data_IF_239308255418
#
_entry.id   IF_239308255418
#
_cell.length_a   1.000
_cell.length_b   1.000
_cell.length_c   1.000
_cell.angle_alpha   90.00
_cell.angle_beta   90.00
_cell.angle_gamma   90.00
#
_symmetry.space_group_name_H-M   'P 1'
#
loop_
_entity.id
_entity.type
_entity.pdbx_description
1 polymer ?
#
# COMPACT_ATOMS: atom_id res chain seq x y z
N UNK A 1 -16.85 9.63 -11.62
CA UNK A 1 -15.84 8.59 -11.26
C UNK A 1 -16.50 7.80 -10.42
N UNK A 2 -16.34 7.83 -9.00
CA UNK A 2 -16.97 6.88 -7.81
C UNK A 2 -18.19 5.81 -7.79
N UNK A 3 -19.53 6.76 -8.61
CA UNK A 3 -20.52 6.32 -8.71
C UNK A 3 -20.57 5.32 -9.62
N UNK A 4 -19.86 5.49 -10.59
CA UNK A 4 -19.44 3.91 -11.92
C UNK A 4 -18.60 2.82 -11.05
N UNK A 5 -17.82 3.15 -10.44
CA UNK A 5 -16.85 2.12 -9.59
C UNK A 5 -17.91 1.12 -8.75
N UNK A 6 -18.64 2.20 -8.07
CA UNK A 6 -19.79 1.38 -6.88
C UNK A 6 -21.00 0.52 -8.21
N UNK A 7 -21.20 1.19 -8.95
CA UNK A 7 -22.38 0.35 -10.14
C UNK A 7 -21.58 -0.96 -9.74
N UNK A 8 -20.22 -1.04 -10.72
CA UNK A 8 -20.11 -2.60 -11.52
C UNK A 8 -19.38 -3.11 -9.76
N UNK A 9 -18.91 -2.87 -8.93
CA UNK A 9 -18.66 -3.73 -7.95
C UNK A 9 -19.85 -4.19 -7.40
N UNK A 10 -20.93 -3.63 -7.11
CA UNK A 10 -22.21 -4.01 -6.84
C UNK A 10 -22.90 -5.38 -7.85
N UNK A 11 -22.97 -5.00 -9.34
CA UNK A 11 -23.12 -5.79 -10.27
C UNK A 11 -22.38 -7.16 -10.23
N UNK A 12 -20.93 -6.89 -10.30
CA UNK A 12 -19.82 -7.98 -10.10
C UNK A 12 -19.60 -9.12 -8.62
N UNK A 13 -19.50 -8.22 -7.96
CA UNK A 13 -19.51 -9.24 -6.31
C UNK A 13 -20.87 -8.64 -5.97
N UNK A 14 -20.90 -10.24 -5.55
CA UNK A 14 -22.46 -10.62 -4.68
C UNK A 14 -21.86 -10.22 -3.00
N UNK A 15 -20.39 -10.28 -2.45
CA UNK A 15 -20.46 -10.37 -0.87
C UNK A 15 -20.61 -9.04 -0.90
N UNK A 16 -19.89 -7.88 -1.97
CA UNK A 16 -20.29 -6.47 -1.62
C UNK A 16 -21.78 -6.03 -1.51
N UNK A 17 -22.50 -6.83 -2.55
CA UNK A 17 -24.03 -6.34 -2.52
C UNK A 17 -24.63 -6.69 -1.48
N UNK A 18 -24.23 -7.90 -0.78
CA UNK A 18 -24.83 -7.97 0.67
C UNK A 18 -24.38 -7.41 1.33
N UNK A 19 -23.10 -7.00 1.61
CA UNK A 19 -22.78 -5.64 2.78
C UNK A 19 -23.56 -4.44 2.18
N UNK A 20 -23.40 -3.77 0.97
CA UNK A 20 -24.41 -2.83 0.21
C UNK A 20 -25.54 -3.06 0.73
N UNK A 21 -26.37 -3.84 0.70
CA UNK A 21 -27.90 -3.65 1.50
C UNK A 21 -27.67 -3.58 2.55
N UNK A 22 -27.14 -4.01 3.59
CA UNK A 22 -26.99 -3.85 4.96
C UNK A 22 -26.54 -2.84 5.08
N UNK A 23 -25.89 -1.60 4.22
CA UNK A 23 -24.67 -0.21 4.83
C UNK A 23 -25.58 0.61 3.83
N UNK A 24 -26.91 0.45 3.15
CA UNK A 24 -26.95 1.18 2.10
C UNK A 24 -26.57 3.13 2.06
N UNK A 25 -27.22 3.16 3.61
CA UNK A 25 -27.03 4.84 3.79
C UNK A 25 -25.27 5.52 3.84
N UNK A 26 -24.40 4.04 4.43
CA UNK A 26 -23.26 4.66 4.28
C UNK A 26 -22.56 4.37 3.06
N UNK A 27 -22.67 3.41 2.06
CA UNK A 27 -22.69 3.15 0.80
C UNK A 27 -22.74 4.23 -0.18
N UNK A 28 -24.06 5.24 -0.07
CA UNK A 28 -24.64 6.38 -0.17
C UNK A 28 -23.52 7.28 -0.20
N UNK A 29 -23.35 7.71 1.44
CA UNK A 29 -22.77 8.66 1.58
C UNK A 29 -21.12 8.87 0.74
N UNK A 30 -20.63 7.75 1.29
CA UNK A 30 -19.29 7.57 0.38
C UNK A 30 -19.40 7.70 -1.04
N UNK A 31 -20.58 7.21 -1.97
CA UNK A 31 -20.46 7.45 -3.25
C UNK A 31 -20.20 8.77 -3.74
N UNK A 32 -21.26 9.82 -2.83
CA UNK A 32 -21.16 10.91 -2.96
C UNK A 32 -19.99 11.83 -2.70
N UNK A 33 -19.57 11.12 -1.37
CA UNK A 33 -18.15 12.03 -1.09
C UNK A 33 -16.76 11.88 -2.55
N UNK A 34 -16.88 10.65 -2.66
CA UNK A 34 -16.29 10.32 -3.74
C UNK A 34 -16.25 11.63 -5.16
N UNK A 35 -17.32 11.53 -5.16
CA UNK A 35 -16.98 12.66 -5.96
C UNK A 35 -16.28 13.68 -5.70
N UNK A 36 -15.82 14.37 -4.97
CA UNK A 36 -15.04 15.29 -4.18
C UNK A 36 -13.69 14.81 -4.23
N UNK A 37 -13.53 13.74 -3.74
CA UNK A 37 -11.74 12.71 -3.39
C UNK A 37 -12.18 11.34 -3.52
N UNK A 38 -11.79 10.77 -4.93
CA UNK A 38 -12.10 9.31 -4.89
C UNK A 38 -11.27 7.96 -4.07
N UNK A 39 -10.60 8.92 -3.04
CA UNK A 39 -9.90 8.12 -2.01
C UNK A 39 -11.26 7.59 -0.61
N UNK A 40 -12.01 8.33 -0.46
CA UNK A 40 -13.29 8.26 0.30
C UNK A 40 -13.86 6.87 -0.23
N UNK A 41 -13.52 6.31 -1.66
CA UNK A 41 -14.06 4.99 -1.43
C UNK A 41 -13.21 3.48 -0.78
N UNK A 42 -11.75 3.87 -0.95
CA UNK A 42 -11.06 3.20 -0.01
C UNK A 42 -11.46 2.93 1.39
N UNK A 43 -11.78 4.20 2.08
CA UNK A 43 -12.21 4.00 3.19
C UNK A 43 -13.34 3.15 3.91
N UNK A 44 -14.27 2.36 2.82
CA UNK A 44 -15.20 1.70 2.71
C UNK A 44 -14.63 0.43 3.25
N UNK A 45 -13.21 -0.02 2.91
CA UNK A 45 -12.47 -1.22 3.07
C UNK A 45 -11.36 -0.92 3.82
N UNK A 46 -11.57 -0.16 4.86
CA UNK A 46 -9.83 0.01 5.22
C UNK A 46 -10.66 -0.18 6.79
N UNK A 47 -11.35 -0.63 7.62
CA UNK A 47 -11.28 -0.68 8.62
C UNK A 47 -12.01 0.14 9.37
N UNK A 48 -11.98 1.32 9.54
CA UNK A 48 -11.96 2.80 9.75
C UNK A 48 -11.83 2.81 11.03
N UNK A 49 -10.80 3.02 12.30
CA UNK A 49 -11.28 3.06 14.29
C UNK A 49 -11.86 1.60 14.08
N UNK A 50 -11.54 0.35 13.56
CA UNK A 50 -12.10 -0.98 14.06
C UNK A 50 -13.70 -1.24 13.88
N UNK A 51 -14.01 -0.03 13.51
CA UNK A 51 -15.97 -0.45 12.60
C UNK A 51 -16.25 -0.95 11.77
N UNK A 52 -17.18 -2.26 12.09
CA UNK A 52 -17.16 -3.39 10.87
C UNK A 52 -18.20 -2.46 9.98
N UNK A 53 -18.73 -1.52 10.00
CA UNK A 53 -19.36 -0.68 9.09
C UNK A 53 -18.49 -0.71 8.03
N UNK A 54 -17.14 -0.46 8.31
CA UNK A 54 -16.14 0.03 7.49
C UNK A 54 -15.53 -0.99 6.69
N UNK A 55 -15.99 -2.22 7.03
CA UNK A 55 -15.38 -4.06 6.05
C UNK A 55 -15.68 -4.46 5.13
N UNK A 56 -16.16 -3.20 3.64
CA UNK A 56 -16.38 -3.57 2.69
C UNK A 56 -15.87 -4.48 2.36
N UNK A 57 -16.38 -5.22 1.68
CA UNK A 57 -15.75 -6.57 0.92
C UNK A 57 -15.39 -6.32 -0.44
N UNK A 58 -14.44 -5.19 -1.07
CA UNK A 58 -14.47 -4.71 -2.11
C UNK A 58 -13.01 -5.76 -3.02
N UNK A 59 -13.44 -5.97 -3.98
CA UNK A 59 -12.47 -7.03 -4.80
C UNK A 59 -11.51 -5.90 -5.40
N UNK A 60 -10.34 -6.88 -5.34
CA UNK A 60 -8.84 -6.51 -5.56
C UNK A 60 -9.03 -5.66 -7.05
N UNK A 61 -9.45 -5.75 -7.88
CA UNK A 61 -9.17 -5.12 -9.37
C UNK A 61 -10.49 -3.92 -9.44
N UNK A 62 -11.11 -3.83 -8.25
CA UNK A 62 -12.26 -2.28 -7.74
C UNK A 62 -11.00 -1.37 -6.36
N UNK A 63 -10.46 -2.40 -6.00
CA UNK A 63 -8.92 -1.00 -5.43
C UNK A 63 -7.99 -0.44 -6.00
N UNK A 64 -7.82 -1.82 -6.85
CA UNK A 64 -6.56 -1.27 -7.98
C UNK A 64 -7.14 -0.08 -8.79
N UNK A 65 -7.88 0.01 -9.72
CA UNK A 65 -8.80 1.14 -10.25
C UNK A 65 -8.75 2.25 -9.01
N UNK A 66 -9.20 2.04 -8.00
CA UNK A 66 -9.56 3.28 -6.70
C UNK A 66 -7.78 4.01 -6.39
N UNK A 67 -7.11 3.25 -6.38
CA UNK A 67 -5.85 3.41 -6.70
C UNK A 67 -5.33 4.16 -7.03
N UNK A 68 -5.17 3.55 -8.43
CA UNK A 68 -5.05 4.51 -9.64
C UNK A 68 -5.35 5.66 -10.00
N UNK A 69 -6.73 5.52 -9.60
CA UNK A 69 -7.83 6.96 -9.72
C UNK A 69 -7.26 7.85 -9.18
N UNK A 70 -7.11 7.66 -7.72
CA UNK A 70 -6.48 8.20 -6.86
C UNK A 70 -5.10 9.34 -7.21
N UNK A 71 -4.28 8.69 -7.75
CA UNK A 71 -2.95 8.63 -8.33
C UNK A 71 -3.22 9.62 -9.18
N UNK A 72 -3.96 9.17 -10.43
CA UNK A 72 -4.42 10.00 -11.58
C UNK A 72 -4.62 11.77 -10.88
N UNK A 73 -5.97 11.07 -10.44
CA UNK A 73 -6.57 12.54 -9.73
C UNK A 73 -5.96 13.71 -9.22
N UNK A 74 -4.73 13.12 -8.05
CA UNK A 74 -3.58 13.92 -7.93
C UNK A 74 -3.11 14.93 -9.01
N UNK A 75 -2.56 14.09 -9.73
CA UNK A 75 -1.48 14.44 -11.37
C UNK A 75 -2.52 15.82 -11.83
N UNK A 76 -3.71 15.73 -12.11
CA UNK A 76 -4.98 16.32 -12.78
C UNK A 76 -5.31 17.49 -12.08
N UNK A 77 -5.82 16.70 -11.33
CA UNK A 77 -6.68 17.56 -10.23
C UNK A 77 -5.97 18.86 -9.26
N UNK A 78 -5.16 17.81 -8.69
CA UNK A 78 -4.66 18.84 -6.91
C UNK A 78 -3.25 19.28 -7.62
N UNK A 79 -2.15 18.94 -8.77
CA UNK A 79 -1.22 19.67 -9.14
C UNK A 79 -1.29 21.14 -9.54
N UNK A 80 -2.19 20.57 -10.76
CA UNK A 80 -2.71 21.90 -11.49
C UNK A 80 -3.30 23.15 -10.31
N UNK A 81 -4.29 22.90 -10.04
CA UNK A 81 -4.95 23.61 -8.55
C UNK A 81 -3.79 24.41 -7.68
N UNK A 82 -3.09 23.53 -7.22
CA UNK A 82 -1.67 24.06 -5.90
C UNK A 82 -0.99 25.26 -7.29
N UNK A 83 -0.63 24.91 -8.55
CA UNK A 83 0.05 25.54 -9.32
C UNK A 83 -0.76 26.86 -9.69
N UNK A 84 -2.07 26.82 -10.26
CA UNK A 84 -2.78 28.34 -10.13
C UNK A 84 -2.85 29.22 -8.81
N UNK A 85 -2.95 28.16 -7.61
CA UNK A 85 -2.86 29.33 -6.46
C UNK A 85 -1.78 29.68 -6.53
N UNK A 86 -0.46 29.40 -6.35
CA UNK A 86 0.84 29.88 -6.90
C UNK A 86 0.48 31.21 -7.25
N UNK A 87 0.17 31.07 -8.89
CA UNK A 87 0.65 31.73 -9.79
C UNK A 87 -0.54 33.25 -9.22
N UNK A 88 -1.64 33.10 -9.17
CA UNK A 88 -2.57 33.72 -8.73
C UNK A 88 -2.54 34.52 -7.21
N UNK A 89 -1.37 34.08 -6.24
CA UNK A 89 -0.84 35.05 -5.43
C UNK A 89 -0.13 36.09 -5.58
N UNK A 90 0.99 35.28 -7.05
CA UNK A 90 2.15 36.08 -7.19
C UNK A 90 1.60 37.15 -8.33
N UNK A 91 0.37 36.95 -9.04
CA UNK A 91 -0.09 38.10 -10.07
C UNK A 91 -0.88 38.86 -8.96
N UNK A 92 -1.38 38.95 -7.65
CA UNK A 92 -2.77 39.76 -7.37
C UNK A 92 -1.70 40.81 -5.91
N UNK A 93 -1.54 42.21 -6.01
CA UNK A 93 -0.78 42.76 -5.61
C UNK A 93 -1.89 42.76 -3.89
N UNK A 94 -2.77 42.40 -3.87
CA UNK A 94 -3.11 42.26 -2.35
C UNK A 94 -3.52 40.86 -2.03
N UNK A 95 -2.75 40.92 -0.70
CA UNK A 95 -2.74 39.31 -0.46
C UNK A 95 -3.50 38.78 0.61
N UNK A 96 -4.79 37.79 0.46
CA UNK A 96 -5.90 37.31 1.12
C UNK A 96 -5.39 36.38 1.45
N UNK A 97 -5.10 35.68 3.01
CA UNK A 97 -4.79 34.80 3.70
C UNK A 97 -5.43 33.69 3.62
N UNK A 98 -6.32 33.80 3.19
CA UNK A 98 -7.21 32.38 3.20
C UNK A 98 -6.40 31.24 1.87
N UNK A 99 -5.78 31.85 0.54
CA UNK A 99 -5.32 31.27 -0.21
C UNK A 99 -3.56 30.98 0.05
N UNK A 100 -3.44 31.69 0.98
CA UNK A 100 -2.80 31.78 2.20
C UNK A 100 -2.27 30.33 2.44
N UNK A 101 -3.19 29.80 3.26
CA UNK A 101 -3.12 28.39 4.39
C UNK A 101 -3.35 27.36 3.80
N UNK A 102 -4.45 27.52 2.60
CA UNK A 102 -5.18 26.18 1.54
C UNK A 102 -3.54 25.81 0.90
N UNK A 103 -2.16 26.59 0.63
CA UNK A 103 -1.22 26.28 -0.01
C UNK A 103 -0.47 25.70 1.17
N UNK A 104 -0.14 25.98 2.42
CA UNK A 104 0.47 25.37 3.34
C UNK A 104 0.08 24.38 3.43
N UNK A 105 -0.97 24.25 3.77
CA UNK A 105 -1.80 22.92 4.08
C UNK A 105 -1.78 21.56 3.13
N UNK A 106 -1.88 22.20 1.88
CA UNK A 106 -1.17 20.88 0.90
C UNK A 106 -0.08 20.30 0.84
N UNK A 107 0.61 21.66 1.25
CA UNK A 107 2.74 21.33 0.87
C UNK A 107 2.96 20.40 2.38
N UNK A 108 2.23 20.63 3.53
CA UNK A 108 2.76 19.85 4.73
C UNK A 108 2.39 18.35 4.45
N UNK A 109 0.86 18.41 4.24
CA UNK A 109 0.11 16.77 3.63
C UNK A 109 0.97 16.31 2.50
N UNK A 110 1.82 16.98 1.80
CA UNK A 110 2.68 16.54 0.76
C UNK A 110 4.06 15.76 1.11
N UNK A 111 4.46 16.59 2.32
CA UNK A 111 5.64 15.99 2.70
C UNK A 111 5.74 15.22 3.80
N UNK A 112 4.50 15.01 4.37
CA UNK A 112 4.18 13.51 5.45
C UNK A 112 4.19 12.29 4.40
N UNK A 113 3.30 12.52 2.98
CA UNK A 113 3.24 10.98 2.45
C UNK A 113 4.84 11.07 1.90
N UNK A 114 5.39 12.31 1.15
CA UNK A 114 7.45 11.48 1.16
C UNK A 114 7.77 11.08 2.33
N UNK A 115 7.37 11.86 3.17
CA UNK A 115 8.24 11.26 4.68
C UNK A 115 7.80 9.37 5.14
N UNK A 116 6.30 9.48 4.60
CA UNK A 116 5.94 7.89 5.30
C UNK A 116 6.48 6.87 4.44
N UNK A 117 6.97 7.35 2.59
CA UNK A 117 6.83 6.51 1.56
C UNK A 117 8.85 6.01 1.97
N UNK A 118 8.81 7.45 2.39
CA UNK A 118 10.86 6.62 2.46
C UNK A 118 10.98 5.98 4.04
N UNK A 119 9.94 6.38 4.99
CA UNK A 119 10.22 6.00 6.15
C UNK A 119 9.80 4.07 5.46
N UNK A 120 9.19 4.01 4.85
CA UNK A 120 8.54 2.59 4.54
C UNK A 120 9.51 1.85 3.43
N UNK A 121 10.02 2.39 2.82
CA UNK A 121 11.32 2.31 1.88
C UNK A 121 12.59 1.67 2.79
N UNK A 122 13.25 2.44 3.29
CA UNK A 122 14.06 2.14 4.24
C UNK A 122 14.01 0.89 5.51
N UNK A 123 12.53 0.89 6.11
CA UNK A 123 12.10 -0.36 6.63
C UNK A 123 12.39 -1.35 5.60
N UNK A 124 11.76 -1.25 4.57
CA UNK A 124 11.75 -2.64 3.45
C UNK A 124 13.34 -2.81 3.05
N UNK A 125 14.56 -1.93 2.84
CA UNK A 125 15.27 -2.13 2.56
C UNK A 125 16.37 -2.87 3.67
N UNK A 126 16.27 -2.42 4.96
CA UNK A 126 16.49 -2.97 6.14
C UNK A 126 16.42 -4.32 6.18
N UNK A 127 14.88 -4.96 5.47
CA UNK A 127 14.42 -6.62 6.16
C UNK A 127 14.51 -7.62 4.74
N UNK A 128 14.66 -6.56 3.76
CA UNK A 128 15.69 -7.49 3.05
C UNK A 128 17.11 -7.68 3.19
N UNK A 129 17.76 -6.78 3.53
CA UNK A 129 19.15 -7.24 3.76
C UNK A 129 19.24 -8.22 5.05
N UNK A 130 18.18 -7.99 5.87
CA UNK A 130 18.45 -9.30 6.72
C UNK A 130 17.65 -10.77 6.29
N UNK A 131 17.00 -11.01 5.33
CA UNK A 131 16.20 -12.22 4.91
C UNK A 131 17.40 -12.54 3.71
N UNK A 132 18.19 -11.76 3.32
CA UNK A 132 19.46 -12.04 2.33
C UNK A 132 20.44 -12.74 3.34
N UNK A 133 20.69 -12.38 4.11
CA UNK A 133 21.76 -12.88 5.59
C UNK A 133 21.61 -13.99 6.25
N UNK A 134 19.75 -14.44 6.42
CA UNK A 134 19.49 -15.94 6.82
C UNK A 134 19.37 -16.68 6.02
N UNK A 135 19.33 -16.38 4.48
CA UNK A 135 19.06 -17.31 3.65
C UNK A 135 21.11 -17.70 3.44
N UNK A 136 21.67 -17.05 3.22
CA UNK A 136 23.20 -16.99 2.79
C UNK A 136 23.28 -17.99 4.13
N UNK A 137 23.26 -17.92 5.43
CA UNK A 137 23.46 -18.19 6.56
C UNK A 137 22.66 -19.56 6.39
N UNK A 138 21.85 -20.04 5.97
CA UNK A 138 21.41 -21.02 5.69
C UNK A 138 21.52 -22.17 4.67
N UNK A 139 22.22 -21.48 3.90
CA UNK A 139 23.01 -22.43 2.53
C UNK A 139 24.49 -22.65 3.15
N UNK A 140 25.45 -21.60 4.26
CA UNK A 140 26.41 -21.97 4.99
C UNK A 140 26.14 -23.46 5.54
N UNK A 141 25.37 -23.02 6.24
CA UNK A 141 24.74 -24.24 7.50
C UNK A 141 24.77 -25.92 6.62
N UNK A 142 23.64 -25.38 5.95
CA UNK A 142 23.58 -26.99 5.06
C UNK A 142 24.73 -27.08 4.12
N UNK A 143 26.05 -26.52 3.58
CA UNK A 143 27.28 -27.44 3.02
C UNK A 143 27.82 -27.51 3.66
N UNK A 144 28.00 -26.98 5.17
CA UNK A 144 28.74 -27.56 6.35
C UNK A 144 28.12 -28.70 6.66
N UNK A 145 27.36 -29.47 6.86
CA UNK A 145 26.57 -30.09 7.19
C UNK A 145 26.47 -31.31 6.36
N UNK A 146 26.43 -30.98 4.68
CA UNK A 146 26.37 -32.21 3.44
C UNK A 146 28.25 -32.54 3.80
N UNK A 147 29.24 -31.82 3.70
CA UNK A 147 30.47 -31.88 3.92
C UNK A 147 30.92 -32.73 4.90
N UNK A 148 30.55 -32.14 6.41
CA UNK A 148 30.83 -32.94 7.07
C UNK A 148 30.50 -34.29 7.24
N UNK A 149 29.35 -34.70 6.61
CA UNK A 149 28.18 -36.11 6.26
C UNK A 149 29.17 -37.13 5.67
N UNK A 150 29.75 -36.40 4.10
CA UNK A 150 30.58 -36.99 3.38
C UNK A 150 32.20 -37.34 3.66
N UNK A 151 32.36 -36.24 4.75
CA UNK A 151 33.73 -36.89 5.58
C UNK A 151 33.30 -38.33 6.26
N UNK A 152 32.36 -37.95 7.47
CA UNK A 152 32.39 -39.50 8.08
C UNK A 152 31.61 -40.36 7.68
N UNK A 153 31.32 -40.56 6.06
CA UNK A 153 31.03 -41.62 5.04
C UNK A 153 32.38 -42.00 4.41
N UNK A 154 33.08 -41.41 4.22
CA UNK A 154 34.68 -41.44 3.76
C UNK A 154 35.51 -42.08 4.65
N UNK A 155 35.14 -41.57 6.15
CA UNK A 155 35.65 -42.19 6.92
C UNK A 155 35.75 -43.66 7.87
N UNK A 156 34.16 -43.78 7.69
CA UNK A 156 33.56 -45.21 8.68
C UNK A 156 33.65 -46.07 7.15
N UNK A 157 33.89 -46.00 6.10
CA UNK A 157 34.29 -46.44 5.01
C UNK A 157 35.88 -46.95 5.34
N UNK A 158 37.23 -46.33 5.27
CA UNK A 158 37.81 -46.50 5.75
C UNK A 158 38.35 -47.13 6.86
N UNK A 159 37.52 -46.76 8.37
CA UNK A 159 37.73 -47.43 9.22
C UNK A 159 37.22 -49.21 9.21
N UNK A 160 36.38 -49.29 8.23
CA UNK A 160 35.85 -51.00 8.18
C UNK A 160 36.76 -51.70 7.24
N UNK A 161 37.50 -50.75 6.24
CA UNK A 161 38.78 -51.38 5.31
C UNK A 161 39.88 -51.94 6.25
N UNK A 162 40.35 -50.85 7.37
CA UNK A 162 41.03 -51.46 8.01
C UNK A 162 41.08 -52.29 9.33
N UNK A 163 39.64 -52.68 9.52
CA UNK A 163 39.70 -54.08 10.23
C UNK A 163 39.58 -55.32 9.53
N UNK A 164 39.41 -55.17 8.46
CA UNK A 164 39.27 -56.80 7.83
C UNK A 164 40.80 -57.03 7.14
N UNK A 165 41.90 -57.03 7.62
CA UNK A 165 42.93 -57.49 7.36
C UNK A 165 43.76 -58.25 8.62
#
# INVERSE_FOLDING_TARGET
MGVIIMLKEIKKNRHFYEWFKNNADVASLFTVLSGTNLEMLNMLSSQVAGIMIFNAPISKETQFYIFWGCFIGLFIDDIPRFIIQVFYRKLVVNYDIIPFLTLLTSSIILANNIISKIYHAIVHLYSKKRKSIMILQTEISYNSANENSSITVSRKIRKNVRHSM
#
